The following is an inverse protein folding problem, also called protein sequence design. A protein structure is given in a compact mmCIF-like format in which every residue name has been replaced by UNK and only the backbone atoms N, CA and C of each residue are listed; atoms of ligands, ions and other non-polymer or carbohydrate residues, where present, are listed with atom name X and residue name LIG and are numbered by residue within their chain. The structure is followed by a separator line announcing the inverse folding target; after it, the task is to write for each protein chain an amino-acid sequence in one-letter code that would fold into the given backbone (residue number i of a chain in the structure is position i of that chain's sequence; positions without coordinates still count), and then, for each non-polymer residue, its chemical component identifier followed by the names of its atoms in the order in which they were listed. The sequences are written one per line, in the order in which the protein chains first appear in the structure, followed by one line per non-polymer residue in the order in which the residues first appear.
data_IF_228639330567
#
_entry.id   IF_228639330567
#
_cell.length_a   1.000
_cell.length_b   1.000
_cell.length_c   1.000
_cell.angle_alpha   90.00
_cell.angle_beta   90.00
_cell.angle_gamma   90.00
#
_symmetry.space_group_name_H-M   'P 1'
#
loop_
_entity.id
_entity.type
_entity.pdbx_description
1 polymer ?
#
# COMPACT_ATOMS: atom_id res chain seq x y z
N UNK A 1 -0.10 16.34 4.56
CA UNK A 1 -0.10 14.55 5.03
C UNK A 1 1.05 15.24 5.83
N UNK A 2 1.80 14.98 7.15
CA UNK A 2 2.63 15.41 7.72
C UNK A 2 3.32 14.21 8.25
N UNK A 3 4.94 14.21 8.29
CA UNK A 3 5.58 12.68 8.51
C UNK A 3 5.89 13.36 10.29
N UNK A 4 5.16 12.06 11.36
CA UNK A 4 5.11 12.27 12.70
C UNK A 4 6.44 11.18 12.85
N UNK A 5 7.48 12.24 13.73
CA UNK A 5 8.48 11.73 14.19
C UNK A 5 8.32 11.18 15.46
N UNK A 6 8.77 9.77 16.18
CA UNK A 6 9.06 9.76 17.42
C UNK A 6 10.34 9.75 18.19
N UNK A 7 10.57 9.80 19.15
CA UNK A 7 11.60 9.95 20.05
C UNK A 7 12.60 8.94 19.57
N UNK A 8 11.86 7.36 19.36
CA UNK A 8 12.36 6.12 19.29
C UNK A 8 13.39 6.29 18.26
N UNK A 9 13.09 7.01 17.31
CA UNK A 9 13.25 6.85 15.71
C UNK A 9 12.97 5.15 15.32
N UNK A 10 11.57 4.75 16.12
CA UNK A 10 11.07 3.56 15.00
C UNK A 10 9.93 3.60 13.97
N UNK A 11 9.54 5.22 13.90
CA UNK A 11 8.72 5.94 12.72
C UNK A 11 6.87 4.97 13.80
N UNK A 12 6.82 4.45 14.89
CA UNK A 12 5.82 3.94 15.28
C UNK A 12 4.75 4.61 15.31
N UNK A 13 4.56 6.04 15.19
CA UNK A 13 3.25 6.78 15.59
C UNK A 13 2.82 6.98 14.30
N UNK A 14 4.06 7.59 13.47
CA UNK A 14 3.90 7.54 11.69
C UNK A 14 3.42 6.22 11.14
N UNK A 15 3.37 5.26 11.22
CA UNK A 15 3.08 4.19 10.80
C UNK A 15 1.13 3.74 10.94
N UNK A 16 1.54 3.70 12.01
CA UNK A 16 -0.06 3.95 12.98
C UNK A 16 -0.96 5.12 12.75
N UNK A 17 -0.60 6.22 12.80
CA UNK A 17 -1.04 7.22 12.22
C UNK A 17 -1.56 7.26 10.54
N UNK A 18 -0.72 6.55 9.56
CA UNK A 18 -1.09 6.39 8.20
C UNK A 18 -2.01 5.59 8.19
N UNK A 19 -1.61 4.15 8.64
CA UNK A 19 -2.80 2.90 8.68
C UNK A 19 -4.24 3.49 9.51
N UNK A 20 -4.51 4.27 10.61
CA UNK A 20 -5.66 4.55 10.85
C UNK A 20 -6.50 5.87 9.63
N UNK A 21 -5.93 6.35 9.04
CA UNK A 21 -6.44 7.77 7.92
C UNK A 21 -6.48 6.59 6.89
N UNK A 22 -6.06 6.32 6.50
CA UNK A 22 -5.95 4.58 5.03
C UNK A 22 -6.80 4.08 4.99
N UNK A 23 -7.49 3.32 6.54
CA UNK A 23 -8.41 2.29 7.16
C UNK A 23 -9.41 3.36 6.83
N UNK A 24 -9.58 4.43 7.22
CA UNK A 24 -10.44 5.39 7.42
C UNK A 24 -11.05 5.62 5.73
N UNK A 25 -10.41 6.00 5.29
CA UNK A 25 -10.65 6.10 3.95
C UNK A 25 -11.00 5.27 3.01
N UNK A 26 -10.35 4.12 3.17
CA UNK A 26 -10.82 2.72 2.49
C UNK A 26 -12.25 2.27 2.74
N UNK A 27 -13.10 2.15 4.28
CA UNK A 27 -13.76 2.33 4.86
C UNK A 27 -15.22 3.55 3.97
N UNK A 28 -15.03 4.84 3.75
CA UNK A 28 -15.34 5.60 3.22
C UNK A 28 -15.77 4.79 1.31
N UNK A 29 -14.50 4.72 1.19
CA UNK A 29 -14.20 3.68 -0.34
C UNK A 29 -15.52 2.52 -0.15
N UNK A 30 -15.07 2.25 0.40
CA UNK A 30 -16.31 0.59 0.49
C UNK A 30 -17.80 1.06 0.77
N UNK A 31 -18.15 2.66 1.17
CA UNK A 31 -19.54 2.77 1.58
C UNK A 31 -19.93 3.30 0.13
N UNK A 32 -19.36 3.85 -0.45
CA UNK A 32 -19.68 4.19 -2.31
C UNK A 32 -19.02 3.45 -3.61
N UNK A 33 -18.52 1.97 -2.80
CA UNK A 33 -17.90 1.16 -3.91
C UNK A 33 -19.01 -0.05 -3.89
N UNK A 34 -20.10 -0.49 -3.64
CA UNK A 34 -20.47 -1.63 -3.02
C UNK A 34 -19.84 -2.76 -3.95
N UNK A 35 -19.58 -4.08 -3.43
CA UNK A 35 -19.76 -5.37 -4.47
C UNK A 35 -20.44 -5.42 -5.47
N UNK A 36 -21.87 -5.44 -5.21
CA UNK A 36 -22.87 -5.72 -6.15
C UNK A 36 -23.60 -4.10 -6.63
N UNK A 37 -23.74 -4.04 -8.18
CA UNK A 37 -23.90 -2.80 -8.81
C UNK A 37 -23.23 -1.38 -8.35
N UNK A 38 -21.62 -1.90 -8.14
CA UNK A 38 -21.05 -0.47 -7.68
C UNK A 38 -20.24 -0.46 -8.78
N UNK A 39 -19.14 0.55 -8.84
CA UNK A 39 -18.25 1.06 -9.74
C UNK A 39 -17.84 0.45 -11.24
N UNK A 40 -17.35 0.43 -11.92
CA UNK A 40 -16.76 -0.32 -12.69
C UNK A 40 -15.00 -0.39 -12.16
N UNK A 41 -14.47 -1.59 -12.35
CA UNK A 41 -12.97 -2.20 -11.77
C UNK A 41 -12.52 -1.18 -12.21
N UNK A 42 -12.21 -0.61 -13.44
CA UNK A 42 -11.20 1.10 -13.93
C UNK A 42 -11.81 2.24 -12.64
N UNK A 43 -12.52 2.80 -12.38
CA UNK A 43 -12.68 3.35 -10.86
C UNK A 43 -12.47 3.34 -10.02
N UNK A 44 -12.74 1.89 -9.20
CA UNK A 44 -12.64 1.05 -8.08
C UNK A 44 -10.17 1.71 -8.10
N UNK A 45 -9.94 1.22 -9.16
CA UNK A 45 -8.48 1.34 -9.34
C UNK A 45 -7.91 2.56 -9.17
N UNK A 46 -8.91 3.88 -9.87
CA UNK A 46 -8.15 4.99 -9.54
C UNK A 46 -8.50 5.34 -8.29
N UNK A 47 -9.34 5.03 -7.25
CA UNK A 47 -10.14 4.97 -5.95
C UNK A 47 -9.01 4.50 -5.01
N UNK A 48 -7.95 3.32 -5.44
CA UNK A 48 -7.34 2.54 -4.51
C UNK A 48 -5.74 3.88 -5.27
N UNK A 49 -5.40 3.84 -6.21
CA UNK A 49 -3.95 4.70 -6.17
C UNK A 49 -3.70 6.01 -5.35
N UNK A 50 -5.32 6.43 -4.80
CA UNK A 50 -5.34 7.54 -3.95
C UNK A 50 -4.86 7.09 -2.23
N UNK A 51 -5.39 5.83 -2.32
CA UNK A 51 -5.05 4.95 -1.07
C UNK A 51 -3.69 4.75 -0.78
N UNK A 52 -3.25 4.20 -2.25
CA UNK A 52 -1.84 3.55 -2.32
C UNK A 52 -0.65 5.22 -2.52
N UNK A 53 -0.52 6.11 -2.73
CA UNK A 53 -0.30 7.45 -2.97
C UNK A 53 -0.37 7.73 -1.05
N UNK A 54 -1.38 8.24 -0.51
CA UNK A 54 -1.64 8.15 1.20
C UNK A 54 -0.38 7.25 1.54
N UNK A 55 -0.21 5.81 1.50
CA UNK A 55 0.92 5.09 2.03
C UNK A 55 1.80 5.23 1.86
N UNK A 56 1.93 5.29 0.50
CA UNK A 56 3.68 5.58 0.23
C UNK A 56 4.39 6.99 0.52
N UNK A 57 3.21 7.85 0.22
CA UNK A 57 3.95 9.22 1.03
C UNK A 57 4.87 9.63 1.87
N UNK A 58 6.19 10.06 1.57
CA UNK A 58 7.25 10.07 2.52
C UNK A 58 7.88 8.48 2.44
N UNK A 59 7.68 7.78 2.49
CA UNK A 59 8.21 6.20 2.37
C UNK A 59 9.10 5.95 2.55
N UNK A 60 10.35 7.11 2.12
CA UNK A 60 11.54 6.86 2.56
C UNK A 60 11.89 7.42 3.92
N UNK A 61 11.04 8.27 4.22
CA UNK A 61 11.22 8.92 5.43
C UNK A 61 11.18 7.57 6.65
N UNK A 62 10.24 7.09 6.44
CA UNK A 62 9.54 5.80 7.43
C UNK A 62 10.15 4.61 7.45
N UNK A 63 10.13 4.30 5.79
CA UNK A 63 11.03 2.96 5.44
C UNK A 63 11.70 2.22 6.26
N UNK A 64 12.11 2.30 7.22
CA UNK A 64 12.83 2.07 8.41
C UNK A 64 12.21 1.16 9.82
N UNK A 65 11.06 1.53 9.37
CA UNK A 65 9.74 0.70 10.15
C UNK A 65 9.64 -0.53 9.56
N UNK A 66 9.67 -1.03 8.21
CA UNK A 66 9.59 -2.00 7.61
C UNK A 66 10.54 -2.94 8.34
N UNK A 67 11.29 -2.95 8.37
CA UNK A 67 12.12 -3.85 9.18
C UNK A 67 11.43 -4.60 10.40
N UNK A 68 10.66 -4.15 10.99
CA UNK A 68 9.99 -4.95 12.07
C UNK A 68 8.26 -5.60 11.48
N UNK A 69 8.52 -6.89 11.48
CA UNK A 69 7.22 -7.39 11.06
C UNK A 69 5.94 -7.21 11.51
N UNK A 70 6.24 -6.43 12.74
CA UNK A 70 4.54 -5.66 13.03
C UNK A 70 4.18 -4.76 12.30
N UNK A 71 4.65 -3.90 11.33
CA UNK A 71 4.42 -2.81 10.54
C UNK A 71 4.41 -3.03 9.41
N UNK A 72 4.73 -4.41 9.18
CA UNK A 72 4.93 -4.85 7.70
C UNK A 72 3.29 -5.75 7.85
N UNK A 73 3.27 -6.30 8.37
CA UNK A 73 2.06 -7.07 8.33
C UNK A 73 0.75 -5.82 8.55
N UNK A 74 0.95 -4.57 9.18
CA UNK A 74 -0.24 -3.96 8.81
C UNK A 74 0.03 -3.21 7.73
N UNK A 75 1.17 -3.33 7.13
CA UNK A 75 0.71 -2.77 5.44
C UNK A 75 0.06 -3.63 4.42
N UNK A 76 0.74 -4.52 5.00
CA UNK A 76 -0.26 -5.90 3.98
C UNK A 76 -1.66 -6.10 4.29
N UNK A 77 -2.08 -6.24 5.30
CA UNK A 77 -3.39 -6.12 6.00
C UNK A 77 -4.34 -4.98 5.04
N UNK A 78 -3.74 -3.63 4.88
CA UNK A 78 -4.39 -2.34 4.38
C UNK A 78 -4.38 -2.64 3.11
N UNK A 79 -2.83 -3.38 2.10
CA UNK A 79 -2.74 -3.77 0.67
C UNK A 79 -3.99 -4.66 0.37
N UNK A 80 -4.23 -5.50 1.10
CA UNK A 80 -5.45 -6.72 1.05
C UNK A 80 -6.52 -6.07 0.95
N UNK A 81 -7.15 -5.00 2.12
CA UNK A 81 -7.94 -4.46 1.96
C UNK A 81 -8.79 -3.17 0.61
N UNK A 82 -7.55 -2.88 0.32
CA UNK A 82 -7.60 -2.30 -0.77
C UNK A 82 -7.72 -3.37 -2.41
N UNK A 83 -6.93 -4.26 -2.27
CA UNK A 83 -7.26 -5.18 -3.05
C UNK A 83 -8.33 -5.81 -3.43
N UNK A 84 -9.17 -6.31 -2.73
CA UNK A 84 -10.47 -6.64 -2.48
C UNK A 84 -11.44 -5.83 -2.45
N UNK A 85 -11.27 -4.63 -2.31
CA UNK A 85 -12.35 -3.68 -2.98
C UNK A 85 -11.97 -3.62 -4.24
N UNK A 86 -11.08 -3.00 -4.87
CA UNK A 86 -10.44 -3.49 -6.58
C UNK A 86 -11.00 -4.45 -7.32
N UNK A 87 -10.73 -5.68 -7.01
CA UNK A 87 -11.86 -6.80 -7.57
C UNK A 87 -12.97 -6.95 -6.86
N UNK A 88 -13.53 -6.19 -5.85
CA UNK A 88 -14.80 -6.56 -5.40
C UNK A 88 -14.99 -8.29 -4.63
N UNK A 89 -14.18 -8.45 -4.82
CA UNK A 89 -14.12 -9.94 -4.18
C UNK A 89 -14.26 -10.12 -2.52
N UNK A 90 -14.76 -11.70 -1.60
CA UNK A 90 -15.12 -11.50 -0.54
C UNK A 90 -14.32 -11.84 0.41
N UNK A 91 -14.28 -11.48 1.72
CA UNK A 91 -13.21 -11.44 2.62
C UNK A 91 -12.55 -13.23 3.05
N UNK A 92 -13.14 -13.95 1.77
CA UNK A 92 -12.43 -15.47 2.25
C UNK A 92 -11.25 -16.16 0.87
N UNK A 93 -11.25 -14.74 0.03
CA UNK A 93 -10.76 -15.41 -0.79
C UNK A 93 -8.48 -14.77 -0.92
N UNK A 94 -7.71 -15.78 -1.08
CA UNK A 94 -6.35 -15.63 -0.42
C UNK A 94 -5.70 -14.25 -1.02
N UNK A 95 -5.03 -13.94 0.38
CA UNK A 95 -4.22 -12.82 -0.24
C UNK A 95 -3.50 -12.81 -1.32
N UNK A 96 -2.56 -13.29 -1.92
CA UNK A 96 -1.99 -13.74 -2.93
C UNK A 96 -3.06 -13.51 -4.29
N UNK A 97 -3.89 -14.14 -4.40
CA UNK A 97 -4.83 -14.38 -5.76
C UNK A 97 -5.56 -12.97 -5.61
N UNK A 98 -5.68 -12.16 -4.67
CA UNK A 98 -6.81 -11.18 -4.45
C UNK A 98 -5.82 -10.07 -5.24
N UNK A 99 -4.29 -10.24 -4.72
CA UNK A 99 -3.61 -8.96 -5.01
C UNK A 99 -3.17 -9.24 -6.64
N UNK A 100 -2.73 -10.26 -7.51
CA UNK A 100 -3.12 -10.91 -8.76
C UNK A 100 -3.94 -10.69 -9.21
N UNK A 101 -5.51 -10.75 -9.15
CA UNK A 101 -6.55 -10.19 -9.99
C UNK A 101 -6.87 -8.57 -9.74
N UNK A 102 -6.12 -7.99 -8.62
CA UNK A 102 -6.04 -6.38 -8.54
C UNK A 102 -4.86 -5.91 -9.20
N UNK A 103 -4.42 -6.47 -9.48
CA UNK A 103 -2.92 -6.33 -10.47
C UNK A 103 -2.02 -5.03 -9.20
N UNK A 104 -1.79 -5.46 -8.03
CA UNK A 104 -1.77 -4.06 -7.13
C UNK A 104 -0.35 -5.04 -6.21
N UNK A 105 0.61 -5.05 -6.73
CA UNK A 105 1.90 -5.57 -5.91
C UNK A 105 1.99 -5.53 -4.70
N UNK A 106 2.72 -6.61 -3.42
CA UNK A 106 2.95 -5.82 -2.14
C UNK A 106 3.39 -4.80 -2.22
N UNK A 107 2.69 -4.14 -0.95
CA UNK A 107 3.07 -2.59 -0.48
C UNK A 107 4.56 -2.31 -0.22
N UNK A 108 5.20 -3.50 0.01
CA UNK A 108 5.98 -3.70 0.61
C UNK A 108 7.42 -3.84 -0.25
N UNK A 109 7.49 -4.24 -1.61
CA UNK A 109 8.25 -4.15 -2.29
C UNK A 109 8.22 -3.03 -3.21
N UNK A 110 6.61 -2.31 -3.29
CA UNK A 110 6.41 -0.79 -3.47
C UNK A 110 7.39 -0.01 -2.51
N UNK A 111 7.39 0.16 -1.43
CA UNK A 111 8.52 0.56 -0.80
C UNK A 111 10.08 0.70 -1.06
N UNK A 112 10.26 -0.52 -0.98
CA UNK A 112 11.77 -1.13 -1.09
C UNK A 112 11.92 -0.52 -3.00
N UNK A 113 11.22 -0.43 -3.64
CA UNK A 113 11.33 -0.17 -5.22
C UNK A 113 11.31 1.69 -5.02
N UNK A 114 11.00 2.18 -4.45
CA UNK A 114 10.72 3.37 -4.38
C UNK A 114 12.35 4.02 -3.61
N UNK A 115 13.00 3.10 -2.89
CA UNK A 115 14.29 3.40 -1.87
C UNK A 115 15.22 3.25 -2.73
N UNK A 116 14.95 2.27 -3.84
CA UNK A 116 15.87 1.89 -5.07
C UNK A 116 16.25 3.29 -5.90
N UNK A 117 14.94 3.56 -6.12
CA UNK A 117 15.23 4.74 -7.05
C UNK A 117 15.48 5.95 -6.60
N UNK A 118 15.43 6.55 -5.22
CA UNK A 118 15.71 7.20 -4.74
C UNK A 118 17.19 7.41 -4.41
N UNK A 119 17.98 6.18 -3.70
CA UNK A 119 18.93 6.19 -4.02
C UNK A 119 20.07 6.01 -5.36
N UNK A 120 19.55 5.74 -6.41
CA UNK A 120 20.13 5.73 -7.41
C UNK A 120 19.92 6.35 -8.66
N UNK A 121 18.82 7.27 -8.17
CA UNK A 121 18.29 8.37 -9.38
C UNK A 121 16.99 7.38 -10.03
N UNK A 122 16.34 8.15 -10.97
CA UNK A 122 15.40 8.43 -11.59
C UNK A 122 15.23 7.30 -13.07
N UNK A 123 16.84 7.53 -13.20
CA UNK A 123 17.40 6.16 -14.20
C UNK A 123 17.28 4.81 -14.25
N UNK A 124 17.55 4.20 -12.57
CA UNK A 124 17.84 3.20 -12.34
C UNK A 124 15.71 2.57 -12.04
N UNK A 125 15.13 3.46 -12.32
CA UNK A 125 13.45 2.44 -12.62
C UNK A 125 13.07 1.27 -13.13
N UNK A 126 13.76 0.90 -14.29
CA UNK A 126 13.77 -0.40 -14.64
C UNK A 126 14.34 -0.90 -14.28
N UNK A 127 15.68 -1.13 -13.43
CA UNK A 127 16.15 -2.37 -12.94
C UNK A 127 15.89 -2.29 -11.46
N UNK A 128 15.16 -1.30 -10.53
CA UNK A 128 14.57 -1.67 -9.71
C UNK A 128 13.54 -2.33 -9.95
N UNK A 129 12.50 -2.06 -10.68
CA UNK A 129 11.51 -3.37 -10.77
C UNK A 129 12.14 -4.62 -11.39
N UNK A 130 12.95 -4.51 -11.80
CA UNK A 130 13.93 -6.22 -12.26
C UNK A 130 13.93 -7.06 -10.66
N UNK A 131 14.62 -6.36 -10.39
CA UNK A 131 15.21 -6.54 -8.47
C UNK A 131 14.24 -6.76 -7.55
N UNK A 132 12.36 -6.15 -7.93
CA UNK A 132 11.91 -6.67 -6.94
C UNK A 132 10.79 -7.40 -7.73
N UNK A 133 10.99 -7.95 -9.08
CA UNK A 133 10.58 -9.24 -9.43
C UNK A 133 11.38 -10.27 -9.37
N UNK A 134 12.30 -10.33 -9.22
CA UNK A 134 13.57 -11.47 -9.12
C UNK A 134 13.35 -12.06 -7.80
N UNK A 135 12.96 -11.47 -6.77
CA UNK A 135 12.60 -11.72 -5.42
C UNK A 135 11.57 -12.26 -4.59
#
# INVERSE_FOLDING_TARGET
MGVWLDSGMRMTTHVLKIRDRTVDTIKQLTRITPNIRGPSDGKRRMLASVVHSMILYASLIWSRATDYKYYEKVLEKINRMLALRVVSAYRTVSTEAVLALAKIPPIILQIEERNLIYRHGSGYRSEARKIMLDK
#
